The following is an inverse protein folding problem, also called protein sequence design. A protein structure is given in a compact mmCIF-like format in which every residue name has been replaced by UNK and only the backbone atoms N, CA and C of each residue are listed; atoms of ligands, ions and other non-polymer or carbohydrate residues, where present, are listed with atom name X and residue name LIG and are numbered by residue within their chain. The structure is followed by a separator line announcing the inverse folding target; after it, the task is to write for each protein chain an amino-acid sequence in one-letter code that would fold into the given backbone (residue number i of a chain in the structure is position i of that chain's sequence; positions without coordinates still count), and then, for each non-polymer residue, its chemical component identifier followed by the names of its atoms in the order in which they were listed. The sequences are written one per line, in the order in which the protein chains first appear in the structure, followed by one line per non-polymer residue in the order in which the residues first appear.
data_IF_571468037937
#
_entry.id   IF_571468037937
#
_cell.length_a   1.000
_cell.length_b   1.000
_cell.length_c   1.000
_cell.angle_alpha   90.00
_cell.angle_beta   90.00
_cell.angle_gamma   90.00
#
_symmetry.space_group_name_H-M   'P 1'
#
loop_
_entity.id
_entity.type
_entity.pdbx_description
1 polymer ?
#
# COMPACT_ATOMS: atom_id res chain seq x y z
N UNK A 1 20.95 18.18 8.86
CA UNK A 1 21.67 17.87 7.42
C UNK A 1 21.21 16.02 7.40
N UNK A 2 20.87 15.40 6.79
CA UNK A 2 20.77 14.10 6.55
C UNK A 2 22.22 13.75 6.23
N UNK A 3 22.66 12.74 7.48
CA UNK A 3 23.85 11.78 7.34
C UNK A 3 23.87 10.77 6.66
N UNK A 4 25.14 10.55 5.65
CA UNK A 4 24.74 9.09 5.05
C UNK A 4 24.20 7.62 5.33
N UNK A 5 24.37 7.46 6.86
CA UNK A 5 24.09 6.58 7.36
C UNK A 5 22.21 6.51 7.51
N UNK A 6 22.12 8.01 7.97
CA UNK A 6 20.60 8.43 8.03
C UNK A 6 20.20 7.77 6.80
N UNK A 7 20.68 8.43 5.56
CA UNK A 7 19.87 8.03 3.82
C UNK A 7 20.03 6.50 3.92
N UNK A 8 20.98 6.38 3.81
CA UNK A 8 21.44 4.43 4.21
C UNK A 8 20.16 3.54 4.56
N UNK A 9 19.92 3.88 5.92
CA UNK A 9 18.87 3.18 6.74
C UNK A 9 17.48 3.54 6.24
N UNK A 10 17.09 4.70 5.91
CA UNK A 10 15.87 5.12 5.76
C UNK A 10 15.70 4.71 4.00
N UNK A 11 16.60 4.79 3.04
CA UNK A 11 16.44 4.23 1.60
C UNK A 11 16.00 2.67 2.14
N UNK A 12 16.92 1.79 2.52
CA UNK A 12 16.92 0.84 2.64
C UNK A 12 15.55 -0.11 3.67
N UNK A 13 14.87 1.28 4.33
CA UNK A 13 13.61 0.40 4.73
C UNK A 13 12.60 0.63 3.53
N UNK A 14 12.69 1.72 2.78
CA UNK A 14 11.67 1.51 1.65
C UNK A 14 11.84 0.44 0.67
N UNK A 15 13.09 0.10 0.26
CA UNK A 15 13.38 -1.05 -0.44
C UNK A 15 13.67 -2.53 0.06
N UNK A 16 13.01 -2.34 1.20
CA UNK A 16 13.00 -3.85 1.95
C UNK A 16 11.55 -3.93 2.08
N UNK A 17 11.15 -3.12 2.08
CA UNK A 17 8.98 -3.46 2.31
C UNK A 17 8.34 -4.45 1.28
N UNK A 18 7.36 -5.08 1.98
CA UNK A 18 6.66 -5.68 0.97
C UNK A 18 5.92 -4.97 0.47
N UNK A 19 5.97 -5.21 -1.23
CA UNK A 19 4.67 -4.00 -1.98
C UNK A 19 3.01 -3.30 -1.44
N UNK A 20 2.67 -4.69 -0.82
CA UNK A 20 1.43 -4.78 -0.18
C UNK A 20 1.36 -3.61 0.54
N UNK A 21 1.94 -4.15 1.55
CA UNK A 21 2.23 -3.48 3.68
C UNK A 21 2.84 -1.57 2.81
N UNK A 22 3.54 -1.26 2.09
CA UNK A 22 3.96 0.03 1.74
C UNK A 22 2.98 0.31 0.98
N UNK A 23 2.25 0.23 -0.32
CA UNK A 23 1.32 0.78 -0.69
C UNK A 23 0.11 1.22 -0.02
N UNK A 24 -0.14 -0.06 1.27
CA UNK A 24 -0.87 0.84 2.70
C UNK A 24 -0.19 1.51 3.47
N UNK A 25 0.44 1.85 3.50
CA UNK A 25 1.27 2.75 4.31
C UNK A 25 1.23 3.74 4.13
N UNK A 26 1.75 4.17 2.88
CA UNK A 26 1.63 5.30 2.03
C UNK A 26 0.76 6.12 1.31
N UNK A 27 -0.26 5.15 1.39
CA UNK A 27 -1.52 5.86 1.17
C UNK A 27 -2.41 6.20 2.42
N UNK A 28 -2.06 5.59 3.73
CA UNK A 28 -3.12 5.46 4.74
C UNK A 28 -1.85 7.08 5.54
N UNK A 29 -0.32 6.67 5.53
CA UNK A 29 -0.15 8.01 6.03
C UNK A 29 0.69 8.67 5.52
N UNK A 30 0.07 9.54 4.90
CA UNK A 30 -0.01 10.27 3.16
C UNK A 30 1.59 11.92 3.96
N UNK A 31 0.80 12.46 4.99
CA UNK A 31 1.81 13.28 5.95
C UNK A 31 1.38 12.76 7.29
N UNK A 32 2.67 12.87 8.22
CA UNK A 32 3.08 12.94 9.36
C UNK A 32 3.95 13.95 9.64
N UNK A 33 3.44 14.85 11.02
CA UNK A 33 4.36 15.70 11.91
C UNK A 33 5.46 16.34 10.50
N UNK A 34 4.68 17.20 9.70
CA UNK A 34 4.88 17.80 8.47
C UNK A 34 5.92 17.34 7.03
N UNK A 35 6.07 15.46 7.33
CA UNK A 35 6.90 15.21 6.31
C UNK A 35 5.95 14.09 5.47
N UNK A 36 5.92 14.36 3.75
CA UNK A 36 5.65 13.37 3.41
C UNK A 36 6.17 12.60 2.86
N UNK A 37 5.84 11.16 2.31
CA UNK A 37 6.85 10.03 2.02
C UNK A 37 7.57 10.59 0.92
N UNK A 38 7.11 12.05 0.19
CA UNK A 38 7.83 12.19 -0.93
C UNK A 38 8.75 13.61 -0.73
N UNK A 39 8.72 13.97 0.21
CA UNK A 39 10.04 14.29 1.23
C UNK A 39 11.17 13.59 1.64
N UNK A 40 10.66 12.68 2.23
CA UNK A 40 11.47 11.70 2.76
C UNK A 40 11.83 10.91 1.41
N UNK A 41 11.27 10.40 0.40
CA UNK A 41 12.30 9.78 -0.97
C UNK A 41 13.53 10.81 -1.42
N UNK A 42 12.96 11.91 -1.86
CA UNK A 42 13.99 13.01 -1.89
C UNK A 42 15.28 13.42 -1.23
N UNK A 43 14.80 13.05 0.08
CA UNK A 43 15.91 13.06 1.12
C UNK A 43 16.96 11.68 1.21
N UNK A 44 16.42 10.81 1.16
CA UNK A 44 16.87 9.70 1.37
C UNK A 44 17.71 8.93 0.05
N UNK A 45 17.06 9.48 -1.57
CA UNK A 45 17.35 8.40 -2.71
C UNK A 45 17.81 7.38 -2.53
N UNK A 46 15.84 6.51 -2.42
CA UNK A 46 15.98 5.26 -2.58
C UNK A 46 16.19 4.58 -4.03
N UNK A 47 16.68 3.60 -4.48
CA UNK A 47 16.58 3.09 -5.20
C UNK A 47 16.93 1.16 -5.23
N UNK A 48 15.69 0.89 -6.37
CA UNK A 48 16.05 -0.29 -6.53
C UNK A 48 15.43 -1.01 -7.59
N UNK A 49 15.69 -2.29 -8.18
CA UNK A 49 15.37 -2.97 -9.43
C UNK A 49 13.41 -3.36 -9.63
N UNK A 50 13.15 -3.73 -8.16
CA UNK A 50 11.59 -4.38 -7.92
C UNK A 50 10.53 -2.95 -8.59
N UNK A 51 9.87 -3.56 -9.28
CA UNK A 51 9.00 -2.91 -10.25
C UNK A 51 7.58 -2.68 -9.87
N UNK A 52 7.25 -3.23 -8.51
CA UNK A 52 6.32 -2.94 -7.62
C UNK A 52 6.45 -1.72 -6.79
N UNK A 53 7.81 -1.91 -6.08
CA UNK A 53 8.22 -0.86 -5.55
C UNK A 53 8.98 0.24 -6.14
N UNK A 54 9.40 0.32 -7.68
CA UNK A 54 9.76 1.38 -8.67
C UNK A 54 8.43 1.99 -8.78
N UNK A 55 7.47 1.43 -9.25
CA UNK A 55 5.57 1.56 -9.46
C UNK A 55 5.58 2.63 -7.95
N UNK A 56 5.32 2.63 -7.24
CA UNK A 56 5.19 3.23 -5.89
C UNK A 56 5.78 3.99 -5.58
N UNK A 57 7.58 4.50 -5.75
CA UNK A 57 8.00 5.72 -6.12
C UNK A 57 7.62 6.53 -6.95
N UNK A 58 7.43 6.02 -7.83
CA UNK A 58 6.66 6.85 -9.14
C UNK A 58 5.22 7.18 -9.25
N UNK A 59 4.39 6.30 -8.05
CA UNK A 59 3.14 6.61 -7.71
C UNK A 59 3.61 8.26 -6.56
N UNK A 60 4.03 7.79 -5.52
CA UNK A 60 4.48 8.74 -4.56
C UNK A 60 5.03 10.13 -5.20
N UNK A 61 5.89 10.19 -5.88
CA UNK A 61 6.33 11.58 -6.55
C UNK A 61 6.17 11.94 -7.70
N UNK A 62 5.35 11.52 -8.28
CA UNK A 62 4.45 11.86 -9.53
C UNK A 62 2.88 11.47 -9.60
N UNK A 63 2.14 10.45 -8.71
CA UNK A 63 1.15 10.68 -8.65
C UNK A 63 0.78 9.46 -10.23
N UNK A 64 -0.70 9.25 -9.28
CA UNK A 64 -0.92 7.69 -10.43
C UNK A 64 -0.86 7.69 -11.97
N UNK A 65 -1.41 8.95 -12.19
CA UNK A 65 -1.16 8.83 -13.44
C UNK A 65 0.25 8.70 -14.14
N UNK A 66 0.51 9.39 -14.28
CA UNK A 66 2.20 9.88 -14.33
C UNK A 66 2.75 8.20 -14.41
N UNK A 67 2.47 7.74 -13.00
CA UNK A 67 2.95 6.09 -12.37
C UNK A 67 2.70 5.43 -13.97
N UNK A 68 1.41 4.82 -14.04
CA UNK A 68 0.58 4.00 -14.73
C UNK A 68 1.18 4.66 -16.23
N UNK A 69 1.40 5.62 -16.74
CA UNK A 69 2.09 6.17 -18.55
C UNK A 69 3.41 5.42 -18.08
N UNK A 70 4.15 5.72 -17.04
CA UNK A 70 5.68 5.63 -16.81
C UNK A 70 5.67 3.43 -16.92
N UNK A 71 4.59 2.90 -16.68
CA UNK A 71 4.30 1.33 -16.66
C UNK A 71 4.38 1.00 -17.90
N UNK A 72 3.76 1.92 -19.03
CA UNK A 72 2.66 1.42 -20.63
C UNK A 72 4.15 1.76 -21.31
N UNK A 73 4.87 3.48 -21.06
CA UNK A 73 6.25 2.94 -21.81
C UNK A 73 7.39 2.18 -21.47
N UNK A 74 7.46 1.70 -20.28
CA UNK A 74 8.43 0.25 -19.93
C UNK A 74 8.11 -0.95 -20.45
N UNK A 75 6.96 -0.74 -20.80
CA UNK A 75 5.95 -2.01 -21.82
C UNK A 75 5.93 -1.88 -23.33
N UNK A 76 6.08 -0.93 -24.35
CA UNK A 76 6.62 -0.59 -25.33
C UNK A 76 7.82 -0.85 -25.79
N UNK A 77 8.86 -0.54 -24.88
CA UNK A 77 10.42 -0.91 -25.46
C UNK A 77 10.71 -2.38 -25.14
N UNK A 78 10.46 -3.25 -25.91
CA UNK A 78 10.62 -4.98 -26.20
C UNK A 78 11.82 -4.76 -24.96
N UNK A 79 10.86 -5.37 -23.90
CA UNK A 79 11.75 -6.19 -22.77
C UNK A 79 10.93 -6.69 -21.44
N UNK A 80 9.19 -6.59 -21.47
CA UNK A 80 9.06 -6.65 -19.82
C UNK A 80 8.00 -8.56 -20.18
N UNK A 81 8.14 -9.20 -21.32
CA UNK A 81 7.98 -10.30 -21.20
C UNK A 81 9.10 -11.33 -20.38
N UNK A 82 10.10 -10.67 -20.47
CA UNK A 82 11.29 -10.76 -19.53
C UNK A 82 11.14 -10.72 -18.19
N UNK A 83 10.29 -8.88 -17.76
CA UNK A 83 10.59 -8.73 -16.55
C UNK A 83 9.75 -9.25 -15.70
N UNK A 84 8.46 -9.68 -15.94
CA UNK A 84 7.36 -10.48 -15.63
C UNK A 84 8.01 -12.09 -15.21
N UNK A 85 8.43 -12.86 -15.76
CA UNK A 85 9.17 -14.08 -16.07
C UNK A 85 10.90 -14.04 -15.49
N UNK A 86 11.56 -12.82 -15.04
CA UNK A 86 12.42 -13.09 -13.98
C UNK A 86 11.34 -12.63 -12.67
N UNK A 87 10.36 -11.81 -12.40
CA UNK A 87 10.18 -11.95 -11.09
C UNK A 87 9.32 -13.09 -10.72
N UNK A 88 8.85 -14.63 -11.76
CA UNK A 88 8.46 -15.30 -11.46
C UNK A 88 9.62 -16.36 -10.80
N UNK A 89 10.39 -16.42 -11.93
CA UNK A 89 11.90 -17.25 -11.83
C UNK A 89 12.66 -16.79 -10.06
N UNK A 90 12.58 -15.10 -9.72
CA UNK A 90 13.25 -15.07 -8.72
C UNK A 90 12.12 -15.44 -7.21
N UNK A 91 10.86 -15.49 -7.97
CA UNK A 91 10.21 -15.86 -6.63
C UNK A 91 9.91 -17.48 -6.68
N UNK A 92 10.43 -18.22 -7.63
CA UNK A 92 10.27 -19.38 -7.56
C UNK A 92 11.39 -19.90 -6.87
N UNK A 93 12.74 -19.29 -7.27
CA UNK A 93 13.93 -19.68 -6.44
C UNK A 93 13.90 -19.20 -5.07
N UNK A 94 13.15 -18.26 -4.69
CA UNK A 94 13.40 -17.90 -2.55
C UNK A 94 12.12 -18.67 -2.30
N UNK A 95 11.31 -19.49 -3.44
CA UNK A 95 10.34 -20.72 -2.66
C UNK A 95 11.17 -21.95 -1.93
N UNK A 96 11.94 -22.31 -2.98
CA UNK A 96 12.73 -23.57 -2.95
C UNK A 96 13.96 -23.00 -2.15
N UNK A 97 14.07 -21.98 -1.93
CA UNK A 97 15.19 -21.61 -0.66
C UNK A 97 14.66 -22.13 0.96
N UNK A 98 13.38 -21.86 0.72
CA UNK A 98 12.49 -21.29 2.31
C UNK A 98 12.11 -22.63 2.44
N UNK A 99 11.93 -23.63 1.53
CA UNK A 99 11.03 -24.75 1.82
C UNK A 99 12.23 -26.37 2.45
N UNK A 100 13.34 -25.57 2.96
CA UNK A 100 14.09 -26.67 3.07
C UNK A 100 14.82 -26.91 4.43
N UNK A 101 14.56 -25.89 5.12
CA UNK A 101 14.55 -26.02 6.63
C UNK A 101 13.09 -26.05 7.34
N UNK A 102 12.78 -27.16 8.37
CA UNK A 102 11.71 -27.67 8.63
C UNK A 102 10.56 -26.59 9.67
N UNK A 103 9.56 -26.76 9.84
CA UNK A 103 8.45 -27.21 10.62
C UNK A 103 8.63 -26.41 11.81
N UNK A 104 7.27 -25.12 11.71
CA UNK A 104 6.59 -24.64 12.50
C UNK A 104 5.69 -23.42 12.23
N UNK A 105 4.39 -23.25 12.08
CA UNK A 105 3.14 -22.34 12.14
C UNK A 105 2.83 -22.41 10.44
N UNK A 106 1.94 -23.21 10.82
CA UNK A 106 0.64 -22.86 9.23
C UNK A 106 0.10 -21.64 8.75
N UNK A 107 0.45 -20.47 8.88
CA UNK A 107 -0.05 -19.42 8.65
C UNK A 107 0.28 -18.16 7.67
N UNK A 108 1.84 -18.35 7.42
CA UNK A 108 2.03 -17.83 5.83
C UNK A 108 2.23 -18.81 4.87
N UNK A 109 1.50 -19.85 4.69
CA UNK A 109 1.59 -20.31 3.04
C UNK A 109 0.41 -20.11 2.31
N UNK A 110 -0.18 -18.72 2.24
CA UNK A 110 -1.21 -18.14 1.25
C UNK A 110 -0.83 -16.70 1.12
N UNK A 111 0.36 -16.47 1.23
CA UNK A 111 0.66 -15.03 0.57
C UNK A 111 0.60 -15.20 -0.74
N UNK A 112 -0.72 -14.92 -1.50
CA UNK A 112 0.06 -14.70 -2.90
C UNK A 112 0.15 -13.59 -3.14
N UNK A 113 1.42 -13.95 -4.08
CA UNK A 113 2.07 -12.75 -4.59
C UNK A 113 1.58 -11.71 -5.28
N UNK A 114 1.89 -10.57 -5.00
CA UNK A 114 1.10 -9.44 -5.46
C UNK A 114 1.53 -9.16 -7.03
N UNK A 115 0.68 -8.51 -8.02
CA UNK A 115 0.76 -8.41 -9.18
C UNK A 115 1.01 -6.72 -9.25
N UNK A 116 1.87 -6.11 -10.77
CA UNK A 116 1.68 -4.98 -10.65
C UNK A 116 0.04 -4.71 -11.21
N UNK A 117 -0.75 -5.13 -11.41
CA UNK A 117 -2.07 -4.95 -11.90
C UNK A 117 -3.08 -5.05 -10.98
N UNK A 118 -2.62 -6.29 -9.82
CA UNK A 118 -2.98 -5.61 -8.25
C UNK A 118 -3.14 -4.73 -7.67
N UNK A 119 -1.59 -4.50 -7.76
CA UNK A 119 -1.34 -2.92 -7.18
C UNK A 119 -1.85 -1.71 -7.34
N UNK A 120 -1.96 -1.59 -8.84
CA UNK A 120 -2.57 -0.74 -10.16
C UNK A 120 -4.33 -0.92 -9.01
N UNK A 121 -5.13 -1.62 -9.10
CA UNK A 121 -6.03 -1.49 -8.86
C UNK A 121 -6.53 -0.81 -7.62
N UNK A 122 -5.73 -1.87 -6.51
CA UNK A 122 -5.80 -0.58 -5.12
C UNK A 122 -5.76 0.22 -5.13
N UNK A 123 -4.78 0.78 -5.95
CA UNK A 123 -4.08 2.51 -5.81
C UNK A 123 -5.37 3.38 -6.27
N UNK A 124 -5.90 2.85 -7.51
CA UNK A 124 -6.95 3.30 -8.29
C UNK A 124 -8.04 3.37 -7.29
N UNK A 125 -8.38 2.14 -7.00
CA UNK A 125 -9.49 2.26 -5.76
C UNK A 125 -9.15 3.26 -4.67
N UNK A 126 -8.03 3.19 -3.95
CA UNK A 126 -7.65 4.51 -2.98
C UNK A 126 -7.70 5.89 -3.71
N UNK A 127 -7.47 6.23 -4.79
CA UNK A 127 -7.94 7.37 -5.23
C UNK A 127 -9.29 7.84 -5.57
N UNK A 128 -10.12 6.73 -5.70
CA UNK A 128 -11.25 7.31 -6.45
C UNK A 128 -12.45 7.83 -5.40
N UNK A 129 -12.06 7.05 -3.93
CA UNK A 129 -12.50 6.96 -2.73
C UNK A 129 -12.55 7.90 -2.05
N UNK A 130 -11.00 8.53 -2.44
CA UNK A 130 -11.13 10.06 -1.46
C UNK A 130 -12.48 11.05 -2.34
N UNK A 131 -12.73 10.74 -2.98
CA UNK A 131 -14.00 12.07 -4.13
C UNK A 131 -15.38 11.27 -3.51
N UNK A 132 -15.20 10.01 -3.78
CA UNK A 132 -16.64 9.21 -4.07
C UNK A 132 -17.44 9.70 -2.49
N UNK A 133 -18.85 9.82 -3.03
CA UNK A 133 -19.87 10.09 -2.13
C UNK A 133 -20.90 8.91 -1.51
N UNK A 134 -20.30 7.55 -2.61
CA UNK A 134 -21.68 6.75 -2.19
C UNK A 134 -21.01 5.77 -1.50
N UNK A 135 -22.26 5.60 -0.61
CA UNK A 135 -21.54 5.04 0.96
C UNK A 135 -21.55 3.15 0.36
N UNK A 136 -22.31 2.84 -0.65
CA UNK A 136 -22.02 1.31 -1.16
C UNK A 136 -21.30 1.18 -1.60
N UNK A 137 -20.31 2.05 -2.64
CA UNK A 137 -19.17 1.97 -3.15
C UNK A 137 -18.02 2.16 -2.08
N UNK A 138 -18.04 2.59 -1.21
CA UNK A 138 -17.47 2.66 -0.44
C UNK A 138 -17.00 1.46 0.45
N UNK A 139 -18.39 0.67 1.32
CA UNK A 139 -18.69 -0.30 1.83
C UNK A 139 -17.78 -1.55 1.09
N UNK A 140 -18.03 -1.60 -0.31
CA UNK A 140 -17.68 -2.88 -1.25
C UNK A 140 -15.58 -2.35 -1.34
N UNK A 141 -15.58 -1.28 -1.57
CA UNK A 141 -13.85 -1.02 -1.77
C UNK A 141 -13.22 -1.21 -0.10
N UNK A 142 -13.92 -1.02 1.34
CA UNK A 142 -13.50 -1.34 2.27
C UNK A 142 -12.70 -2.87 2.54
N UNK A 143 -13.69 -3.91 1.82
CA UNK A 143 -13.83 -5.03 2.10
C UNK A 143 -13.24 -5.85 1.19
N UNK A 144 -13.34 -5.18 -0.30
CA UNK A 144 -12.07 -5.81 -1.17
C UNK A 144 -10.42 -5.22 -0.76
N UNK A 145 -10.42 -4.56 -0.77
CA UNK A 145 -8.94 -3.97 -0.42
C UNK A 145 -8.37 -3.52 1.53
N UNK A 146 -9.38 -3.81 2.20
CA UNK A 146 -9.33 -4.07 3.72
C UNK A 146 -8.67 -2.48 3.63
N UNK A 147 -9.70 -1.30 3.29
CA UNK A 147 -9.53 -0.01 3.55
C UNK A 147 -10.13 0.30 4.90
N UNK A 148 -8.54 1.38 5.26
CA UNK A 148 -9.18 1.87 6.54
C UNK A 148 -9.28 3.11 6.84
N UNK A 149 -9.87 3.41 7.72
CA UNK A 149 -10.47 4.89 7.78
C UNK A 149 -9.50 6.19 7.78
N UNK A 150 -8.25 6.27 7.88
CA UNK A 150 -7.52 7.33 6.90
C UNK A 150 -7.49 7.52 5.37
N UNK A 151 -8.21 6.72 4.88
CA UNK A 151 -8.61 6.41 3.38
C UNK A 151 -9.59 7.20 2.83
N UNK A 152 -10.84 7.16 3.51
CA UNK A 152 -11.97 7.76 3.55
C UNK A 152 -12.19 8.78 4.09
N UNK A 153 -13.26 9.82 2.96
CA UNK A 153 -13.36 11.28 3.09
C UNK A 153 -14.23 11.69 4.49
N UNK A 154 -13.78 12.51 4.83
CA UNK A 154 -14.42 12.88 6.56
C UNK A 154 -15.65 13.36 6.33
N UNK A 155 -16.52 13.46 5.62
CA UNK A 155 -18.12 13.68 5.64
C UNK A 155 -18.77 12.20 5.72
N UNK A 156 -17.76 11.09 5.10
CA UNK A 156 -18.37 9.97 5.18
C UNK A 156 -18.30 8.90 6.21
N UNK A 157 -17.30 9.12 7.25
CA UNK A 157 -17.27 9.12 8.31
C UNK A 157 -18.64 9.13 9.88
N UNK A 158 -19.63 10.15 9.08
CA UNK A 158 -20.80 9.85 9.95
C UNK A 158 -21.77 9.00 9.86
N UNK A 159 -21.58 8.10 8.59
CA UNK A 159 -22.46 6.78 8.16
C UNK A 159 -22.05 5.74 9.39
N UNK A 160 -23.33 5.46 9.60
CA UNK A 160 -23.42 3.86 11.25
C UNK A 160 -22.89 2.63 10.14
N UNK A 161 -23.18 2.59 9.12
CA UNK A 161 -23.17 1.40 7.98
C UNK A 161 -21.65 1.93 7.47
N UNK A 162 -20.91 2.45 7.04
CA UNK A 162 -19.49 2.93 7.14
C UNK A 162 -18.55 2.55 8.19
N UNK A 163 -19.31 2.24 9.71
CA UNK A 163 -18.23 2.27 11.12
C UNK A 163 -18.71 0.78 11.12
N UNK A 164 -19.72 0.07 10.82
CA UNK A 164 -19.77 -1.06 10.73
C UNK A 164 -18.96 -2.31 9.99
N UNK A 165 -18.82 -1.64 8.76
CA UNK A 165 -17.60 -2.78 8.29
C UNK A 165 -16.37 -2.07 8.45
N UNK A 166 -15.85 -1.18 8.77
CA UNK A 166 -14.73 -0.55 9.36
C UNK A 166 -13.74 -1.18 10.75
N UNK A 167 -14.99 -1.68 11.21
CA UNK A 167 -14.66 -2.45 12.52
C UNK A 167 -14.83 -4.04 12.56
N UNK A 168 -15.17 -4.56 11.16
CA UNK A 168 -15.53 -5.54 11.13
C UNK A 168 -13.91 -6.26 10.85
N UNK A 169 -12.70 -6.08 10.51
CA UNK A 169 -11.42 -5.78 10.77
C UNK A 169 -10.18 -4.90 10.89
N UNK A 170 -10.90 -4.24 11.69
CA UNK A 170 -9.98 -3.51 13.10
C UNK A 170 -9.46 -4.22 13.98
N UNK A 171 -7.67 -3.72 13.97
CA UNK A 171 -6.84 -3.93 14.98
C UNK A 171 -7.50 -2.97 16.28
N UNK A 172 -6.90 -3.71 17.36
CA UNK A 172 -7.44 -3.44 19.10
C UNK A 172 -7.28 -2.34 19.04
N UNK A 173 -5.81 -2.22 19.11
CA UNK A 173 -5.47 -0.83 19.22
C UNK A 173 -5.96 0.39 18.29
N UNK A 174 -6.36 0.29 17.28
CA UNK A 174 -7.20 1.58 16.71
C UNK A 174 -8.51 1.33 16.93
N UNK A 175 -9.11 0.47 17.25
CA UNK A 175 -10.67 0.02 17.78
C UNK A 175 -10.72 0.41 18.88
N UNK A 176 -10.16 0.36 19.71
CA UNK A 176 -9.82 1.18 21.54
C UNK A 176 -9.23 2.63 21.45
N UNK A 177 -8.99 2.88 19.92
CA UNK A 177 -8.51 4.10 20.58
C UNK A 177 -10.02 5.26 19.52
N UNK A 178 -10.67 4.17 18.71
CA UNK A 178 -11.77 4.98 18.22
C UNK A 178 -13.10 4.39 18.67
N UNK A 179 -13.45 3.83 19.76
CA UNK A 179 -14.57 3.54 20.96
C UNK A 179 -14.37 5.03 21.64
N UNK A 180 -13.37 5.71 21.91
CA UNK A 180 -13.57 7.36 22.63
C UNK A 180 -14.29 8.12 21.54
N UNK A 181 -13.98 8.09 20.27
CA UNK A 181 -14.60 8.52 19.56
C UNK A 181 -15.82 8.35 18.60
N UNK A 182 -16.52 7.14 18.79
CA UNK A 182 -17.43 6.83 18.58
C UNK A 182 -18.72 7.83 18.68
N UNK A 183 -19.07 8.37 20.43
CA UNK A 183 -20.53 8.99 20.74
C UNK A 183 -20.61 10.28 19.68
N UNK A 184 -19.55 10.92 18.73
CA UNK A 184 -19.96 11.85 18.33
C UNK A 184 -20.23 11.29 17.15
N UNK A 185 -19.88 10.37 16.70
CA UNK A 185 -20.29 10.28 15.14
C UNK A 185 -22.17 9.30 14.84
N UNK A 186 -22.06 8.77 16.36
CA UNK A 186 -23.29 8.07 16.27
C UNK A 186 -24.77 8.97 16.92
N UNK A 187 -24.60 9.33 18.06
CA UNK A 187 -25.63 10.46 18.45
C UNK A 187 -25.52 12.27 18.01
N UNK A 188 -25.42 12.23 16.68
CA UNK A 188 -26.05 13.54 16.32
C UNK A 188 -26.89 12.64 14.56
#
# INVERSE_FOLDING_TARGET
NWGRAQRRAVSQWYTKQNPSELAMAVTKYQNREGYTHRDVLRLSHPSTKDPLICFLFDYITHGLQKAIEHLKSTNDNHNTENITDTYQQEVEQKQIILNNDNEEDDEINNKKLLTIEQLKEFLETVEKVKTSTDENELITAIRQHHLVREHLPTNMLNSKNIWAVLLENMPLTAMAYFLIKLPKYFLN
#
